data_IF_655335032753
#
_entry.id   IF_655335032753
#
_cell.length_a   1.000
_cell.length_b   1.000
_cell.length_c   1.000
_cell.angle_alpha   90.00
_cell.angle_beta   90.00
_cell.angle_gamma   90.00
#
_symmetry.space_group_name_H-M   'P 1'
#
loop_
_entity.id
_entity.type
_entity.pdbx_description
1 polymer ?
#
# COMPACT_ATOMS: atom_id res chain seq x y z
N UNK A 1 20.68 13.20 27.85
CA UNK A 1 20.05 15.18 27.71
C UNK A 1 20.23 15.70 26.66
N UNK A 2 21.71 15.96 25.77
CA UNK A 2 21.99 16.25 24.80
C UNK A 2 21.64 16.22 23.74
N UNK A 3 21.32 14.48 22.97
CA UNK A 3 20.88 13.99 22.24
C UNK A 3 19.23 14.44 21.48
N UNK A 4 18.49 14.50 22.90
CA UNK A 4 17.27 14.45 22.83
C UNK A 4 16.88 16.06 22.24
N UNK A 5 17.79 17.13 22.69
CA UNK A 5 17.69 18.58 22.69
C UNK A 5 18.05 19.05 21.00
N UNK A 6 18.94 17.89 20.39
CA UNK A 6 19.32 18.56 19.10
C UNK A 6 18.14 17.33 18.29
N UNK A 7 17.87 17.05 18.49
CA UNK A 7 16.45 16.08 18.15
C UNK A 7 15.27 17.13 17.77
N UNK A 8 15.35 17.82 18.87
CA UNK A 8 13.86 18.88 18.99
C UNK A 8 14.22 19.74 18.39
N UNK A 9 15.78 20.55 18.36
CA UNK A 9 16.15 21.92 16.93
C UNK A 9 16.10 20.88 15.48
N UNK A 10 16.60 19.76 15.86
CA UNK A 10 16.13 19.22 14.14
C UNK A 10 14.94 19.37 13.54
N UNK A 11 13.82 18.99 14.04
CA UNK A 11 12.38 18.82 13.66
C UNK A 11 11.94 19.95 14.13
N UNK A 12 12.07 21.09 14.90
CA UNK A 12 10.90 21.96 15.07
C UNK A 12 11.81 23.39 15.05
N UNK A 13 13.04 23.63 14.88
CA UNK A 13 13.39 24.42 14.39
C UNK A 13 14.04 24.50 12.91
N UNK A 14 13.77 25.82 12.22
CA UNK A 14 15.04 25.41 10.60
C UNK A 14 15.84 25.00 10.93
N UNK A 15 16.44 23.98 10.64
CA UNK A 15 17.54 23.06 10.37
C UNK A 15 17.60 22.68 9.18
N UNK A 16 18.69 23.16 8.34
CA UNK A 16 18.72 21.96 7.04
C UNK A 16 18.74 20.82 7.12
N UNK A 17 18.06 19.90 6.38
CA UNK A 17 18.17 18.32 6.20
C UNK A 17 19.61 17.88 5.94
N UNK A 18 20.01 17.31 6.83
CA UNK A 18 21.68 16.71 6.55
C UNK A 18 22.01 15.11 6.05
N UNK A 19 21.10 14.59 6.46
CA UNK A 19 21.37 12.94 6.11
C UNK A 19 20.44 12.83 5.07
N UNK A 20 21.42 12.50 3.89
CA UNK A 20 21.51 11.82 2.56
C UNK A 20 21.23 10.28 1.95
N UNK A 21 20.45 9.90 1.41
CA UNK A 21 19.59 9.03 1.37
C UNK A 21 21.07 8.42 0.17
N UNK A 22 21.40 7.39 0.04
CA UNK A 22 22.88 6.81 -0.60
C UNK A 22 22.23 6.59 -1.78
N UNK A 23 21.18 6.47 -2.60
CA UNK A 23 20.16 5.86 -3.79
C UNK A 23 20.02 7.09 -4.44
N UNK A 24 18.97 8.09 -4.07
CA UNK A 24 18.38 9.09 -4.26
C UNK A 24 18.59 10.52 -3.83
N UNK A 25 19.88 10.69 -3.15
CA UNK A 25 20.52 12.05 -2.99
C UNK A 25 19.00 12.95 -2.51
N UNK A 26 18.22 12.26 -1.71
CA UNK A 26 16.60 13.01 -0.79
C UNK A 26 17.14 12.93 0.79
N UNK A 27 16.96 14.38 1.45
CA UNK A 27 17.43 14.68 2.46
C UNK A 27 16.56 14.55 3.88
N UNK A 28 16.95 14.27 5.15
CA UNK A 28 16.44 14.23 5.94
C UNK A 28 16.94 14.47 7.54
N UNK A 29 15.84 14.71 8.69
CA UNK A 29 16.05 15.08 9.66
C UNK A 29 16.88 14.23 10.59
N UNK A 30 16.45 13.27 10.45
CA UNK A 30 16.85 12.43 11.58
C UNK A 30 17.04 10.29 10.54
N UNK A 31 17.19 10.10 11.23
CA UNK A 31 17.85 8.82 10.46
C UNK A 31 16.81 7.52 10.65
N UNK A 32 15.90 7.76 11.83
CA UNK A 32 14.85 6.50 11.53
C UNK A 32 13.92 7.26 10.13
N UNK A 33 13.85 8.56 10.38
CA UNK A 33 12.91 8.88 8.72
C UNK A 33 13.68 8.64 7.44
N UNK A 34 15.08 8.73 7.48
CA UNK A 34 15.89 7.69 6.23
C UNK A 34 15.95 6.38 6.18
N UNK A 35 15.50 5.65 7.57
CA UNK A 35 15.08 4.35 7.23
C UNK A 35 13.94 3.96 6.71
N UNK A 36 12.88 4.42 7.23
CA UNK A 36 11.56 4.47 6.59
C UNK A 36 11.24 4.96 5.17
N UNK A 37 12.25 6.04 4.85
CA UNK A 37 12.17 6.33 3.10
C UNK A 37 12.78 5.28 2.60
N UNK A 38 14.11 4.39 3.07
CA UNK A 38 14.62 3.58 2.20
C UNK A 38 13.61 2.05 2.31
N UNK A 39 13.26 2.03 3.02
CA UNK A 39 12.02 0.99 3.29
C UNK A 39 10.87 1.00 2.33
N UNK A 40 10.51 2.12 1.95
CA UNK A 40 9.86 2.28 1.44
C UNK A 40 9.67 2.57 -0.30
N UNK A 41 11.01 3.08 -0.32
CA UNK A 41 11.43 3.90 -1.93
C UNK A 41 12.41 2.65 -2.56
N UNK A 42 13.34 1.95 -1.59
CA UNK A 42 14.18 1.19 -1.99
C UNK A 42 13.91 -0.19 -2.04
N UNK A 43 13.83 -0.54 -0.56
CA UNK A 43 12.99 -1.88 -0.21
C UNK A 43 12.10 -2.60 -0.62
N UNK A 44 10.96 -1.54 -0.59
CA UNK A 44 9.86 -2.06 -0.54
C UNK A 44 9.29 -3.31 0.67
N UNK A 45 10.49 -3.06 1.43
CA UNK A 45 10.24 -3.48 3.21
C UNK A 45 9.06 -2.83 3.60
N UNK A 46 7.60 -3.44 3.86
CA UNK A 46 6.30 -2.81 4.09
C UNK A 46 6.41 -3.88 5.62
N UNK A 47 7.45 -3.28 6.80
CA UNK A 47 7.27 -4.35 7.85
C UNK A 47 5.98 -3.58 8.53
N UNK A 48 5.30 -2.99 8.60
CA UNK A 48 4.14 -2.79 9.55
C UNK A 48 2.77 -3.22 9.02
N UNK A 49 2.09 -4.26 9.87
CA UNK A 49 1.10 -5.17 9.23
C UNK A 49 -0.42 -4.25 9.54
N UNK A 50 -1.34 -4.31 8.61
CA UNK A 50 -2.63 -3.85 9.49
C UNK A 50 -3.03 -4.81 10.80
N UNK A 51 -3.67 -4.19 11.50
CA UNK A 51 -4.56 -5.38 12.86
C UNK A 51 -5.56 -5.65 12.63
N UNK A 52 -6.39 -4.97 11.28
CA UNK A 52 -7.51 -5.98 10.81
C UNK A 52 -7.64 -6.73 10.03
N UNK A 53 -8.09 -8.09 11.28
CA UNK A 53 -8.36 -9.60 10.48
C UNK A 53 -9.07 -9.39 8.81
N UNK A 54 -8.28 -10.09 8.09
CA UNK A 54 -7.77 -10.70 6.85
C UNK A 54 -7.73 -9.67 5.88
N UNK A 55 -7.07 -8.16 6.38
CA UNK A 55 -6.73 -6.51 5.59
C UNK A 55 -5.20 -7.32 4.42
N UNK A 56 -4.09 -7.59 5.69
CA UNK A 56 -3.30 -8.38 5.30
C UNK A 56 -2.40 -6.98 4.78
N UNK A 57 -2.78 -5.69 4.52
CA UNK A 57 -2.18 -4.80 4.02
C UNK A 57 -0.49 -4.48 4.98
N UNK A 58 0.74 -4.24 4.12
CA UNK A 58 1.38 -3.60 4.72
C UNK A 58 2.37 -2.19 4.75
N UNK A 59 2.66 -1.64 5.64
CA UNK A 59 3.41 -0.35 4.99
C UNK A 59 4.28 0.13 5.51
N UNK A 60 5.10 0.67 5.05
CA UNK A 60 6.77 1.26 5.72
C UNK A 60 7.00 2.17 6.61
N UNK A 61 5.44 2.99 6.89
CA UNK A 61 5.48 3.30 8.76
C UNK A 61 4.47 2.99 9.20
N UNK A 62 4.75 3.07 10.58
CA UNK A 62 3.71 3.09 11.74
C UNK A 62 2.47 3.88 11.41
N UNK A 63 2.63 5.19 11.10
CA UNK A 63 1.72 6.39 10.93
C UNK A 63 0.96 6.26 9.59
N UNK A 64 1.18 5.06 8.49
CA UNK A 64 0.51 5.03 7.36
C UNK A 64 -0.03 3.92 7.92
N UNK A 65 -0.05 2.93 8.55
CA UNK A 65 -0.67 1.62 9.10
C UNK A 65 -1.95 2.14 9.58
N UNK A 66 -1.87 3.55 10.81
CA UNK A 66 -2.44 4.20 11.63
C UNK A 66 -3.60 4.85 10.46
N UNK A 67 -3.19 5.95 10.04
CA UNK A 67 -3.56 6.40 8.94
C UNK A 67 -4.77 5.34 8.51
N UNK A 68 -4.73 4.18 7.71
CA UNK A 68 -5.15 3.26 6.50
C UNK A 68 -6.14 2.32 7.72
N UNK A 69 -5.60 2.10 8.86
CA UNK A 69 -6.92 1.86 10.32
C UNK A 69 -8.02 2.37 10.41
N UNK A 70 -7.60 3.78 10.12
CA UNK A 70 -9.15 5.00 10.31
C UNK A 70 -10.24 4.26 9.23
N UNK A 71 -9.58 3.76 7.92
CA UNK A 71 -10.68 4.12 7.25
C UNK A 71 -11.40 2.54 7.24
N UNK A 72 -11.22 1.55 8.42
CA UNK A 72 -11.87 0.26 8.52
C UNK A 72 -13.19 0.48 9.64
N UNK A 73 -13.29 1.45 9.93
CA UNK A 73 -14.33 2.01 10.82
C UNK A 73 -15.49 2.63 10.04
N UNK A 74 -15.42 2.59 8.67
CA UNK A 74 -16.89 2.99 7.67
C UNK A 74 -17.81 1.37 7.45
N UNK A 75 -18.88 0.91 8.12
CA UNK A 75 -19.90 0.23 7.62
C UNK A 75 -19.77 0.07 6.39
N UNK A 76 -19.71 -0.52 5.50
CA UNK A 76 -19.47 -0.82 3.94
C UNK A 76 -20.49 -2.24 3.64
N UNK A 77 -21.66 -2.22 3.24
CA UNK A 77 -22.27 -3.33 2.77
C UNK A 77 -22.31 -3.16 1.24
N UNK A 78 -22.38 -3.99 0.88
CA UNK A 78 -22.36 -4.62 -0.94
C UNK A 78 -23.55 -4.38 -1.32
N UNK A 79 -24.73 -3.54 -2.05
CA UNK A 79 -26.32 -3.48 -2.36
C UNK A 79 -26.73 -4.79 -3.33
N UNK A 80 -25.71 -5.41 -3.97
CA UNK A 80 -25.79 -6.41 -5.01
C UNK A 80 -25.59 -7.54 -4.15
N UNK A 81 -25.12 -8.16 -2.97
CA UNK A 81 -24.91 -9.27 -1.96
C UNK A 81 -25.14 -8.95 -0.83
N UNK A 82 -25.47 -8.22 -0.47
CA UNK A 82 -25.48 -7.74 1.29
C UNK A 82 -24.17 -8.16 1.74
N UNK A 83 -22.99 -8.30 1.39
CA UNK A 83 -21.26 -8.84 1.65
C UNK A 83 -21.30 -8.02 2.66
N UNK A 84 -21.02 -7.73 3.76
CA UNK A 84 -20.50 -6.48 4.96
C UNK A 84 -18.86 -7.11 5.60
N UNK A 85 -18.29 -8.02 4.84
CA UNK A 85 -17.09 -8.41 5.33
C UNK A 85 -15.94 -7.08 4.28
N UNK A 86 -16.17 -5.83 4.32
CA UNK A 86 -15.87 -4.78 3.30
C UNK A 86 -15.45 -3.91 4.47
N UNK A 87 -14.32 -3.42 4.70
CA UNK A 87 -13.56 -2.51 5.30
C UNK A 87 -12.65 -1.40 4.58
N UNK A 88 -13.41 -1.25 3.40
CA UNK A 88 -12.58 0.38 2.54
C UNK A 88 -13.60 0.59 1.30
N UNK A 89 -13.66 1.67 1.52
CA UNK A 89 -14.17 1.99 0.10
C UNK A 89 -12.94 1.17 -1.50
N UNK A 90 -11.66 1.37 -1.05
CA UNK A 90 -10.64 0.77 -1.82
C UNK A 90 -11.05 -1.13 -2.27
N UNK A 91 -11.61 -1.74 -1.28
CA UNK A 91 -11.82 -3.02 -1.24
C UNK A 91 -14.08 -3.11 -1.75
N UNK A 92 -14.45 -2.08 -1.22
CA UNK A 92 -16.14 -2.09 -2.00
C UNK A 92 -15.88 -2.22 -3.51
N UNK A 93 -14.86 -0.91 -3.95
CA UNK A 93 -14.18 -1.01 -5.60
C UNK A 93 -13.86 -2.12 -6.06
N UNK A 94 -12.92 -2.83 -5.72
CA UNK A 94 -12.60 -4.15 -5.66
C UNK A 94 -13.64 -5.35 -6.20
N UNK A 95 -14.08 -5.52 -5.22
CA UNK A 95 -15.35 -6.60 -4.72
C UNK A 95 -16.32 -6.52 -5.92
N UNK A 96 -16.95 -5.33 -6.31
CA UNK A 96 -18.01 -5.01 -6.97
C UNK A 96 -17.12 -5.80 -8.74
N UNK A 97 -15.87 -5.05 -8.35
CA UNK A 97 -15.18 -5.15 -9.85
C UNK A 97 -14.85 -6.74 -10.35
N UNK A 98 -14.86 -7.46 -9.16
CA UNK A 98 -14.37 -8.78 -9.38
C UNK A 98 -15.21 -9.83 -9.27
N UNK A 99 -16.92 -9.48 -8.05
CA UNK A 99 -17.93 -10.08 -8.28
C UNK A 99 -19.15 -10.07 -8.78
N UNK A 100 -19.54 -8.46 -9.60
CA UNK A 100 -20.19 -8.05 -9.66
C UNK A 100 -20.33 -7.51 -11.21
N UNK A 101 -19.19 -7.18 -12.09
CA UNK A 101 -18.79 -6.66 -12.99
C UNK A 101 -18.26 -7.86 -14.01
N UNK A 102 -19.55 -8.26 -15.23
CA UNK A 102 -19.06 -9.41 -15.75
C UNK A 102 -18.14 -8.54 -16.99
N UNK A 103 -17.62 -7.42 -17.56
CA UNK A 103 -17.17 -6.98 -18.46
C UNK A 103 -15.29 -6.98 -18.07
N UNK A 104 -15.33 -7.12 -16.61
CA UNK A 104 -13.85 -6.80 -15.58
C UNK A 104 -13.17 -8.11 -15.74
N UNK A 105 -13.27 -8.76 -16.63
CA UNK A 105 -12.46 -10.20 -17.15
C UNK A 105 -11.55 -10.03 -17.66
N UNK A 106 -10.26 -9.69 -17.53
CA UNK A 106 -9.35 -9.41 -18.27
C UNK A 106 -9.14 -10.42 -19.13
N UNK A 107 -9.41 -10.24 -20.59
CA UNK A 107 -9.59 -11.20 -21.85
C UNK A 107 -8.04 -11.11 -22.45
N UNK A 108 -7.50 -12.86 -22.71
CA UNK A 108 -6.63 -12.52 -23.12
C UNK A 108 -7.07 -12.50 -25.19
N UNK A 109 -5.70 -12.28 -25.92
CA UNK A 109 -6.32 -12.58 -27.38
C UNK A 109 -6.72 -13.68 -27.42
N UNK A 110 -6.80 -14.73 -27.12
CA UNK A 110 -7.19 -16.08 -27.50
C UNK A 110 -8.65 -15.88 -26.95
N UNK A 111 -9.29 -14.98 -26.26
CA UNK A 111 -10.93 -15.15 -26.02
C UNK A 111 -10.87 -15.48 -24.86
N UNK A 112 -9.80 -16.11 -23.78
CA UNK A 112 -10.10 -16.64 -22.35
C UNK A 112 -9.88 -15.36 -21.38
N UNK A 113 -10.96 -15.64 -20.43
CA UNK A 113 -11.36 -14.36 -19.08
C UNK A 113 -10.87 -15.12 -17.79
N UNK A 114 -9.78 -14.28 -17.61
CA UNK A 114 -9.53 -14.34 -16.10
C UNK A 114 -9.82 -13.48 -14.95
N UNK A 115 -9.55 -13.70 -14.12
CA UNK A 115 -10.37 -12.93 -12.87
C UNK A 115 -9.47 -11.62 -12.26
N UNK A 116 -8.37 -11.89 -13.15
CA UNK A 116 -7.49 -10.68 -12.39
C UNK A 116 -6.08 -10.80 -13.72
N UNK A 117 -5.42 -9.51 -13.34
CA UNK A 117 -4.37 -9.18 -14.58
C UNK A 117 -2.97 -10.05 -14.02
N UNK A 118 -3.04 -11.24 -13.17
CA UNK A 118 -1.77 -12.03 -12.37
C UNK A 118 -2.18 -13.23 -13.58
N UNK A 119 -3.22 -13.43 -13.26
CA UNK A 119 -3.91 -14.45 -14.04
C UNK A 119 -3.70 -14.31 -15.79
N UNK A 120 -4.12 -13.14 -16.15
CA UNK A 120 -3.64 -13.15 -17.35
C UNK A 120 -2.46 -13.07 -17.32
N UNK A 121 -1.80 -12.41 -17.13
CA UNK A 121 -0.21 -12.01 -17.41
C UNK A 121 0.31 -13.65 -17.35
N UNK A 122 0.24 -14.26 -16.40
CA UNK A 122 0.83 -16.16 -16.16
C UNK A 122 0.30 -16.80 -17.55
N UNK A 123 -1.05 -16.77 -17.72
CA UNK A 123 -1.63 -17.65 -18.93
C UNK A 123 -0.46 -16.82 -20.45
N UNK A 124 -0.53 -15.36 -20.38
CA UNK A 124 -0.31 -14.97 -21.75
C UNK A 124 1.67 -15.35 -21.72
N UNK A 125 2.13 -15.69 -20.52
CA UNK A 125 3.86 -16.05 -20.44
C UNK A 125 4.08 -17.45 -21.13
N UNK A 126 2.87 -18.48 -20.41
CA UNK A 126 2.78 -19.62 -20.70
C UNK A 126 2.68 -19.88 -21.93
N UNK A 127 1.61 -19.45 -22.45
CA UNK A 127 1.09 -19.72 -23.80
C UNK A 127 2.05 -19.02 -25.01
N UNK A 128 2.68 -17.94 -24.73
CA UNK A 128 3.40 -17.25 -25.68
C UNK A 128 2.31 -16.27 -26.62
N UNK A 129 1.11 -15.47 -25.92
CA UNK A 129 0.36 -14.78 -26.16
C UNK A 129 0.46 -13.35 -25.39
N UNK A 130 1.46 -12.14 -26.51
CA UNK A 130 1.56 -11.11 -26.35
C UNK A 130 0.57 -10.07 -26.33
#
# INVERSE_FOLDING_TARGET
>A
MRTLLLHHFRNFHKMEPSIACPQCRKRFHLQEQLDEHLDAAHNQANPFECSWQHCGIRCPSFNAVRLHEKAHGVELTCDQCHDTNLWSPSQMAWHLQRSHNPQNRFVCRCTKRFADNRGLNRHQNLTGHA
#
